data_IF_681307316175
#
_entry.id   IF_681307316175
#
_cell.length_a   1.000
_cell.length_b   1.000
_cell.length_c   1.000
_cell.angle_alpha   90.00
_cell.angle_beta   90.00
_cell.angle_gamma   90.00
#
_symmetry.space_group_name_H-M   'P 1'
#
loop_
_entity.id
_entity.type
_entity.pdbx_description
1 polymer ?
#
# COMPACT_ATOMS: atom_id res chain seq x y z
N UNK A 1 6.33 -5.79 19.73
CA UNK A 1 6.95 -4.34 19.48
C UNK A 1 7.63 -4.37 18.08
N UNK A 2 6.78 -3.55 17.10
CA UNK A 2 7.58 -3.42 15.67
C UNK A 2 9.18 -2.92 14.99
N UNK A 3 10.06 -3.19 15.16
CA UNK A 3 11.30 -2.80 14.66
C UNK A 3 11.38 -2.16 13.54
N UNK A 4 11.77 -1.53 12.90
CA UNK A 4 12.58 -1.52 11.36
C UNK A 4 14.27 -1.12 11.95
N UNK A 5 14.30 -2.11 10.77
CA UNK A 5 16.50 -1.88 10.74
C UNK A 5 16.45 -0.76 9.92
N UNK A 6 17.96 -0.04 9.74
CA UNK A 6 18.31 0.73 8.51
C UNK A 6 19.70 0.26 8.96
N UNK A 7 20.34 0.00 8.15
CA UNK A 7 22.01 -0.65 7.64
C UNK A 7 22.14 -0.57 6.62
N UNK A 8 23.79 -0.75 6.39
CA UNK A 8 24.40 -1.09 4.43
C UNK A 8 24.18 -2.28 3.82
N UNK A 9 23.27 -3.18 4.98
CA UNK A 9 23.39 -4.29 4.69
C UNK A 9 24.45 -5.80 4.52
N UNK A 10 25.47 -5.55 4.26
CA UNK A 10 26.57 -6.31 4.42
C UNK A 10 26.92 -6.77 6.10
N UNK A 11 26.91 -5.84 6.58
CA UNK A 11 27.58 -5.78 8.31
C UNK A 11 26.32 -5.90 8.85
N UNK A 12 25.17 -5.51 8.80
CA UNK A 12 24.25 -5.26 9.44
C UNK A 12 23.11 -6.54 8.92
N UNK A 13 23.71 -7.35 8.21
CA UNK A 13 22.69 -8.73 7.79
C UNK A 13 21.86 -9.44 9.06
N UNK A 14 22.41 -9.34 9.55
CA UNK A 14 21.76 -10.69 10.48
C UNK A 14 20.67 -9.60 11.44
N UNK A 15 21.01 -8.31 12.03
CA UNK A 15 20.41 -7.54 12.60
C UNK A 15 18.85 -7.37 11.17
N UNK A 16 19.19 -6.67 10.17
CA UNK A 16 17.93 -6.65 9.37
C UNK A 16 17.17 -8.00 9.16
N UNK A 17 18.06 -9.21 9.02
CA UNK A 17 16.98 -10.34 9.47
C UNK A 17 16.22 -10.41 10.23
N UNK A 18 16.42 -10.12 11.53
CA UNK A 18 15.79 -10.01 12.86
C UNK A 18 14.27 -8.66 12.82
N UNK A 19 15.04 -8.39 12.46
CA UNK A 19 14.14 -6.71 12.16
C UNK A 19 12.64 -7.42 11.92
N UNK A 20 11.61 -6.77 12.26
CA UNK A 20 10.18 -6.60 11.38
C UNK A 20 10.32 -5.83 9.83
N UNK A 21 11.25 -5.22 9.72
CA UNK A 21 11.07 -4.40 8.36
C UNK A 21 12.51 -3.87 8.23
N UNK A 22 13.43 -4.46 7.52
CA UNK A 22 15.23 -4.13 7.10
C UNK A 22 14.92 -3.35 6.13
N UNK A 23 15.73 -2.64 6.21
CA UNK A 23 15.88 -1.31 5.48
C UNK A 23 17.28 -0.95 4.80
N UNK A 24 18.09 -1.61 3.50
CA UNK A 24 19.46 -0.97 2.97
C UNK A 24 19.74 -0.55 2.73
N UNK A 25 20.37 0.78 3.32
CA UNK A 25 20.59 2.29 2.36
C UNK A 25 22.11 1.59 1.54
N UNK A 26 21.79 1.75 0.03
CA UNK A 26 23.07 2.25 -0.67
C UNK A 26 23.22 3.20 -1.33
N UNK A 27 24.17 3.07 -1.89
CA UNK A 27 24.88 4.45 -3.08
C UNK A 27 24.78 3.12 -4.45
N UNK A 28 25.07 2.32 -4.07
CA UNK A 28 25.33 1.51 -5.48
C UNK A 28 24.21 0.03 -5.29
N UNK A 29 23.08 0.48 -5.84
CA UNK A 29 21.79 -0.60 -5.79
C UNK A 29 22.08 -2.19 -6.19
N UNK A 30 23.16 -2.41 -6.72
CA UNK A 30 23.77 -3.69 -7.05
C UNK A 30 24.34 -4.12 -6.27
N UNK A 31 24.91 -3.59 -5.19
CA UNK A 31 25.28 -4.50 -3.94
C UNK A 31 24.44 -4.02 -2.56
N UNK A 32 23.67 -5.05 -2.58
CA UNK A 32 22.86 -4.91 -1.36
C UNK A 32 22.95 -6.54 -0.72
N UNK A 33 21.90 -6.43 0.39
CA UNK A 33 21.90 -7.41 0.96
C UNK A 33 20.90 -8.35 0.76
N UNK A 34 20.27 -9.82 0.50
CA UNK A 34 19.35 -10.24 0.57
C UNK A 34 18.48 -10.69 1.74
N UNK A 35 18.95 -9.84 2.86
CA UNK A 35 18.49 -9.99 4.04
C UNK A 35 17.57 -8.52 4.25
N UNK A 36 17.43 -7.68 3.17
CA UNK A 36 16.32 -6.90 3.51
C UNK A 36 15.05 -6.52 2.62
N UNK A 37 13.90 -5.97 3.22
CA UNK A 37 12.71 -6.09 2.71
C UNK A 37 12.76 -4.64 1.49
N UNK A 38 13.44 -3.54 1.80
CA UNK A 38 13.92 -2.57 1.14
C UNK A 38 15.26 -1.82 0.75
N UNK A 39 15.59 -1.26 -0.31
CA UNK A 39 16.78 -0.97 -0.24
C UNK A 39 16.25 0.58 -1.04
N UNK A 40 17.30 1.46 -0.25
CA UNK A 40 17.20 2.90 0.07
C UNK A 40 18.07 3.75 -0.81
N UNK A 41 18.18 4.25 -1.99
CA UNK A 41 19.20 4.50 -2.03
C UNK A 41 20.09 6.19 -0.93
N UNK A 42 21.19 6.24 -1.12
CA UNK A 42 21.81 7.03 0.39
C UNK A 42 21.33 8.40 0.19
N UNK A 43 21.01 8.63 -1.42
CA UNK A 43 20.59 10.52 -1.47
C UNK A 43 19.22 10.58 -1.51
N UNK A 44 18.37 9.69 -1.05
CA UNK A 44 16.70 9.63 -1.03
C UNK A 44 16.74 9.17 0.88
N UNK A 45 17.53 8.94 1.75
CA UNK A 45 17.94 8.92 3.05
C UNK A 45 16.55 10.01 3.98
N UNK A 46 16.64 11.45 3.60
CA UNK A 46 16.05 12.10 4.49
C UNK A 46 14.44 12.18 3.84
N UNK A 47 14.33 11.39 2.84
CA UNK A 47 12.55 10.99 2.77
C UNK A 47 12.07 9.65 3.06
N UNK A 48 12.63 9.62 3.87
CA UNK A 48 12.41 7.83 4.81
C UNK A 48 11.08 8.11 5.53
N UNK A 49 11.37 9.03 6.11
CA UNK A 49 10.36 10.17 7.09
C UNK A 49 9.00 9.89 6.13
N UNK A 50 9.23 10.19 4.85
CA UNK A 50 8.29 10.84 3.81
C UNK A 50 7.74 9.52 3.78
N UNK A 51 8.43 8.66 3.23
CA UNK A 51 7.91 7.21 2.85
C UNK A 51 7.09 6.45 3.86
N UNK A 52 7.83 6.02 5.63
CA UNK A 52 6.83 6.13 6.18
C UNK A 52 5.43 6.50 6.33
N UNK A 53 5.67 7.56 5.88
CA UNK A 53 4.11 8.56 6.73
C UNK A 53 3.17 8.25 5.51
N UNK A 54 3.81 7.80 4.08
CA UNK A 54 2.93 7.74 3.32
C UNK A 54 2.49 6.45 3.11
N UNK A 55 3.61 5.56 3.69
CA UNK A 55 3.09 3.79 3.86
C UNK A 55 1.92 3.53 4.50
N UNK A 56 1.86 4.67 6.11
CA UNK A 56 0.69 4.42 6.81
C UNK A 56 -0.15 5.01 6.13
N UNK A 57 -0.08 6.23 5.43
CA UNK A 57 -1.91 6.83 4.57
C UNK A 57 -2.18 5.60 3.61
N UNK A 58 -1.45 4.71 3.23
CA UNK A 58 -1.43 4.06 1.77
C UNK A 58 -2.54 2.75 2.55
N UNK A 59 -1.56 2.17 3.65
CA UNK A 59 -2.81 1.26 4.35
C UNK A 59 -3.98 1.81 4.94
N UNK A 60 -4.16 3.16 5.26
CA UNK A 60 -5.59 3.52 5.30
C UNK A 60 -6.74 3.62 4.19
N UNK A 61 -6.25 4.06 3.04
CA UNK A 61 -6.25 3.91 1.45
C UNK A 61 -7.03 2.33 1.47
N UNK A 62 -6.13 1.23 2.13
CA UNK A 62 -6.46 -0.17 1.77
C UNK A 62 -7.87 -0.32 2.39
N UNK A 63 -7.95 0.05 3.59
CA UNK A 63 -8.57 -0.09 5.05
C UNK A 63 -10.35 0.47 4.57
N UNK A 64 -9.82 1.87 3.55
CA UNK A 64 -11.16 2.23 3.05
C UNK A 64 -11.61 0.91 2.00
N UNK A 65 -10.57 0.98 0.99
CA UNK A 65 -11.23 0.19 -0.22
C UNK A 65 -11.71 -0.99 0.09
N UNK A 66 -11.52 -1.73 1.23
CA UNK A 66 -12.36 -2.92 2.05
C UNK A 66 -13.62 -2.80 2.38
N UNK A 67 -13.47 -1.54 2.85
CA UNK A 67 -15.24 -0.85 3.50
C UNK A 67 -16.01 -0.70 2.17
N UNK A 68 -15.61 -0.07 1.07
CA UNK A 68 -16.14 0.27 -0.24
C UNK A 68 -16.67 -0.93 -0.93
N UNK A 69 -15.66 -2.46 -0.91
CA UNK A 69 -16.03 -3.20 -1.63
C UNK A 69 -17.05 -4.45 -1.02
N UNK A 70 -16.83 -4.42 0.83
CA UNK A 70 -18.04 -5.03 1.47
C UNK A 70 -19.27 -4.55 1.08
N UNK A 71 -19.25 -3.08 0.67
CA UNK A 71 -20.52 -2.12 0.68
C UNK A 71 -21.02 -3.02 -0.85
N UNK A 72 -20.37 -2.89 -1.97
CA UNK A 72 -20.81 -3.25 -3.34
C UNK A 72 -21.27 -5.23 -3.53
N UNK A 73 -20.69 -5.70 -2.17
CA UNK A 73 -20.73 -7.22 -1.98
C UNK A 73 -22.31 -7.19 -1.30
N UNK A 74 -22.35 -5.83 -0.63
CA UNK A 74 -23.88 -6.52 0.84
C UNK A 74 -24.79 -6.01 -0.76
N UNK A 75 -24.63 -4.92 -1.04
CA UNK A 75 -25.62 -4.66 -2.55
C UNK A 75 -26.15 -5.42 -3.38
N UNK A 76 -24.82 -6.51 -4.02
CA UNK A 76 -25.21 -7.85 -4.50
C UNK A 76 -25.21 -9.05 -3.95
N UNK A 77 -25.59 -8.95 -2.39
CA UNK A 77 -26.49 -10.29 -2.01
C UNK A 77 -27.62 -9.58 -1.52
N UNK A 78 -27.85 -8.38 -1.41
CA UNK A 78 -29.25 -7.96 -1.56
C UNK A 78 -30.21 -8.56 -2.17
N UNK A 79 -30.03 -8.00 -3.84
CA UNK A 79 -30.88 -8.25 -5.00
C UNK A 79 -30.72 -9.89 -5.22
N UNK A 80 -29.62 -10.44 -5.05
CA UNK A 80 -29.48 -12.00 -4.79
C UNK A 80 -30.35 -12.51 -4.27
N UNK A 81 -30.81 -12.20 -2.58
CA UNK A 81 -31.41 -12.94 -1.55
C UNK A 81 -32.73 -12.30 -1.78
N UNK A 82 -33.22 -11.49 -2.48
CA UNK A 82 -34.34 -10.75 -2.90
C UNK A 82 -34.84 -11.33 -4.39
N UNK A 83 -33.71 -12.01 -5.00
CA UNK A 83 -34.45 -12.56 -6.30
C UNK A 83 -34.71 -11.69 -7.55
N UNK A 84 -33.92 -9.84 -7.01
CA UNK A 84 -33.83 -9.20 -8.44
C UNK A 84 -32.48 -9.59 -8.80
N UNK A 85 -31.75 -10.59 -8.81
CA UNK A 85 -30.33 -10.13 -9.67
C UNK A 85 -30.87 -10.96 -10.31
N UNK A 86 -30.92 -10.10 -11.71
CA UNK A 86 -30.80 -10.43 -13.36
C UNK A 86 -29.54 -9.94 -13.77
N UNK A 87 -29.48 -10.67 -15.09
CA UNK A 87 -28.20 -10.66 -15.67
C UNK A 87 -27.60 -9.76 -15.97
N UNK A 88 -28.64 -8.59 -16.50
CA UNK A 88 -28.23 -7.36 -16.74
C UNK A 88 -27.69 -6.80 -15.81
N UNK A 89 -28.46 -6.71 -14.23
CA UNK A 89 -27.53 -5.92 -13.46
C UNK A 89 -26.19 -6.64 -12.91
N UNK A 90 -26.21 -7.91 -12.71
CA UNK A 90 -24.77 -8.03 -12.42
C UNK A 90 -23.79 -8.01 -13.55
N UNK A 91 -24.29 -7.93 -14.66
CA UNK A 91 -23.22 -7.05 -15.55
C UNK A 91 -23.04 -5.61 -15.65
N UNK A 92 -23.69 -4.81 -15.20
CA UNK A 92 -23.56 -3.27 -14.63
C UNK A 92 -22.93 -3.16 -13.38
N UNK A 93 -23.39 -4.08 -12.41
CA UNK A 93 -22.60 -4.01 -10.47
C UNK A 93 -20.90 -4.25 -10.95
N UNK A 94 -20.97 -5.53 -11.66
CA UNK A 94 -19.73 -6.10 -11.79
C UNK A 94 -18.32 -4.94 -12.26
N UNK A 95 -18.44 -4.52 -12.84
CA UNK A 95 -17.34 -3.27 -13.38
C UNK A 95 -17.57 -2.25 -13.01
N UNK A 96 -18.65 -1.51 -12.98
CA UNK A 96 -18.54 -0.21 -11.92
C UNK A 96 -18.23 -0.40 -10.29
N UNK A 97 -18.38 -1.65 -9.47
CA UNK A 97 -17.56 -1.74 -8.64
C UNK A 97 -16.37 -1.78 -8.23
N UNK A 98 -15.55 -2.38 -9.34
CA UNK A 98 -14.12 -2.57 -9.76
C UNK A 98 -13.48 -1.36 -10.50
N UNK A 99 -14.41 -0.42 -11.25
CA UNK A 99 -13.93 0.97 -11.85
C UNK A 99 -13.78 2.15 -10.44
N UNK A 100 -15.26 2.10 -9.45
CA UNK A 100 -15.21 2.61 -8.36
C UNK A 100 -14.12 2.35 -7.09
N UNK A 101 -13.65 1.41 -7.09
CA UNK A 101 -12.21 1.29 -6.30
C UNK A 101 -11.07 1.58 -6.80
N UNK A 102 -11.02 1.02 -7.91
CA UNK A 102 -9.48 1.54 -8.79
C UNK A 102 -9.81 3.18 -8.45
N UNK A 103 -10.76 3.85 -9.01
CA UNK A 103 -10.66 5.05 -8.94
C UNK A 103 -10.24 5.72 -7.84
N UNK A 104 -11.15 5.31 -6.51
CA UNK A 104 -10.70 5.46 -4.85
C UNK A 104 -9.46 5.36 -4.73
N UNK A 105 -8.58 4.46 -5.05
CA UNK A 105 -7.59 3.80 -4.09
C UNK A 105 -6.65 5.10 -5.14
N UNK A 106 -6.68 4.71 -6.65
CA UNK A 106 -5.63 5.61 -7.50
C UNK A 106 -6.02 7.36 -6.70
N UNK A 107 -7.28 7.47 -6.80
CA UNK A 107 -6.80 8.92 -6.09
C UNK A 107 -7.01 9.54 -4.86
N UNK A 108 -7.20 8.51 -3.96
CA UNK A 108 -6.68 9.15 -2.84
C UNK A 108 -5.30 8.55 -2.63
N UNK A 109 -4.30 7.68 -3.00
CA UNK A 109 -2.81 7.19 -3.02
C UNK A 109 -2.54 8.27 -3.82
N UNK A 110 -2.71 9.32 -4.61
CA UNK A 110 -1.96 10.46 -5.40
C UNK A 110 -2.13 11.42 -4.27
N UNK A 111 -3.41 11.67 -3.91
CA UNK A 111 -4.22 12.90 -2.93
C UNK A 111 -2.62 12.91 -1.58
N UNK A 112 -2.80 11.78 -1.20
CA UNK A 112 -1.81 11.55 0.14
C UNK A 112 0.21 12.26 -0.47
N UNK A 113 0.23 11.63 -1.20
CA UNK A 113 1.44 11.28 -2.08
C UNK A 113 1.69 13.00 -2.69
N UNK A 114 1.02 13.25 -2.92
CA UNK A 114 1.31 15.08 -2.93
C UNK A 114 1.11 16.01 -1.55
N UNK A 115 -0.12 15.45 -1.04
CA UNK A 115 -0.13 16.24 0.32
C UNK A 115 1.01 15.88 1.24
N UNK A 116 1.93 15.31 1.44
CA UNK A 116 2.82 14.98 2.12
C UNK A 116 3.94 15.17 0.90
N UNK A 117 4.15 15.36 -0.42
CA UNK A 117 5.29 15.71 -0.59
C UNK A 117 5.50 17.06 -0.80
N UNK A 118 4.36 17.67 -0.31
CA UNK A 118 4.53 19.64 -0.62
C UNK A 118 4.86 19.83 0.42
N UNK A 119 5.23 19.20 1.45
CA UNK A 119 5.64 19.68 2.77
C UNK A 119 6.85 18.78 3.47
N UNK A 120 7.96 18.09 2.22
CA UNK A 120 8.57 17.59 3.48
C UNK A 120 10.00 18.40 2.02
#
# INVERSE_FOLDING_TARGET
KNVMMVGDGLNDAGALAQSNVGISISENVNVFSPACDAILEANQFQKLNYFLKLSKKAMLVIKMSFGLSLLYNLVGLTFAVTGNLEPLVAAIIMPLSTITIVSFVTLMSNYYARKLGAGS
#
